data_IF_730942181324
#
_entry.id   IF_730942181324
#
_cell.length_a   1.000
_cell.length_b   1.000
_cell.length_c   1.000
_cell.angle_alpha   90.00
_cell.angle_beta   90.00
_cell.angle_gamma   90.00
#
_symmetry.space_group_name_H-M   'P 1'
#
loop_
_entity.id
_entity.type
_entity.pdbx_description
1 polymer ?
#
# COMPACT_ATOMS: atom_id res chain seq x y z
N UNK A 1 7.01 -9.37 22.54
CA UNK A 1 6.76 -9.79 20.77
C UNK A 1 6.02 -8.57 19.65
N UNK A 2 6.80 -8.05 18.98
CA UNK A 2 6.41 -7.35 17.88
C UNK A 2 5.33 -8.18 16.75
N UNK A 3 4.10 -7.84 16.34
CA UNK A 3 3.74 -8.48 15.26
C UNK A 3 4.05 -7.55 14.28
N UNK A 4 4.64 -8.17 13.09
CA UNK A 4 4.09 -7.19 11.30
C UNK A 4 3.25 -8.07 10.78
N UNK A 5 2.71 -7.11 9.98
CA UNK A 5 1.55 -8.16 9.02
C UNK A 5 1.73 -6.84 7.72
N UNK A 6 2.21 -7.42 6.49
CA UNK A 6 2.07 -6.82 5.22
C UNK A 6 1.08 -7.21 4.63
N UNK A 7 0.59 -6.31 3.69
CA UNK A 7 -0.68 -6.20 2.70
C UNK A 7 -0.27 -5.55 1.06
N UNK A 8 -0.72 -6.28 0.44
CA UNK A 8 -0.46 -5.92 -1.20
C UNK A 8 -1.81 -5.38 -1.32
N UNK A 9 -2.25 -4.44 -1.98
CA UNK A 9 -3.35 -4.37 -2.75
C UNK A 9 -3.43 -3.85 -3.49
N UNK A 10 -4.26 -3.70 -4.77
CA UNK A 10 -4.07 -3.12 -5.93
C UNK A 10 -5.75 -2.97 -6.19
N UNK A 11 -4.78 -1.28 -6.78
CA UNK A 11 -6.91 -1.07 -7.12
C UNK A 11 -6.99 0.14 -8.39
N UNK A 12 -7.77 0.04 -8.90
CA UNK A 12 -7.71 0.92 -10.08
C UNK A 12 -7.79 2.27 -10.08
N UNK A 13 -7.46 3.19 -11.47
CA UNK A 13 -7.30 4.62 -11.13
C UNK A 13 -8.47 4.53 -12.07
N UNK A 14 -8.96 6.10 -11.73
CA UNK A 14 -10.30 7.05 -12.43
C UNK A 14 -9.78 7.09 -13.52
N UNK A 15 -8.87 7.24 -14.12
CA UNK A 15 -8.35 7.78 -15.38
C UNK A 15 -7.04 6.78 -15.43
N UNK A 16 -6.41 6.73 -16.93
CA UNK A 16 -5.14 6.53 -16.79
C UNK A 16 -3.86 7.16 -16.99
N UNK A 17 -3.20 7.63 -15.35
CA UNK A 17 -2.64 7.75 -15.55
C UNK A 17 -0.69 7.69 -15.97
N UNK A 18 -0.41 9.32 -16.67
CA UNK A 18 0.67 8.75 -17.69
C UNK A 18 2.03 10.01 -17.57
N UNK A 19 3.40 9.10 -17.91
CA UNK A 19 4.11 10.34 -17.57
C UNK A 19 4.99 9.71 -18.71
N UNK A 20 5.90 10.43 -19.07
CA UNK A 20 7.46 10.06 -19.96
C UNK A 20 7.75 8.39 -20.11
N UNK A 21 7.49 8.05 -18.93
CA UNK A 21 8.13 6.60 -19.29
C UNK A 21 6.72 5.31 -19.28
N UNK A 22 5.48 6.19 -19.19
CA UNK A 22 4.45 5.24 -20.15
C UNK A 22 3.05 5.58 -19.34
N UNK A 23 2.04 5.05 -19.47
CA UNK A 23 0.74 5.07 -18.71
C UNK A 23 0.24 3.67 -17.74
N UNK A 24 0.18 3.98 -16.84
CA UNK A 24 -0.66 2.89 -15.45
C UNK A 24 -2.33 3.11 -15.26
N UNK A 25 -2.61 2.34 -15.39
CA UNK A 25 -4.67 2.10 -15.06
C UNK A 25 -4.75 1.36 -13.54
N UNK A 26 -3.77 1.08 -12.72
CA UNK A 26 -4.02 0.35 -11.59
C UNK A 26 -2.85 0.98 -10.96
N UNK A 27 -3.08 1.28 -9.38
CA UNK A 27 -2.22 1.21 -8.52
C UNK A 27 -1.97 -0.02 -7.66
N UNK A 28 -0.78 -0.38 -7.43
CA UNK A 28 -0.47 -1.07 -5.92
C UNK A 28 0.06 -0.52 -4.77
N UNK A 29 -0.74 -0.85 -3.77
CA UNK A 29 -0.34 -0.50 -2.16
C UNK A 29 -0.08 -0.77 -1.64
N UNK A 30 1.06 -0.91 -0.50
CA UNK A 30 1.80 -1.98 0.65
C UNK A 30 1.42 -1.27 1.48
N UNK A 31 0.58 -1.94 2.37
CA UNK A 31 0.29 -1.29 3.54
C UNK A 31 0.97 -2.77 4.78
N UNK A 32 1.91 -1.96 5.59
CA UNK A 32 2.55 -2.80 6.76
C UNK A 32 1.53 -2.31 7.90
N UNK A 33 1.00 -3.33 8.52
CA UNK A 33 0.44 -3.09 10.24
C UNK A 33 1.53 -3.41 11.10
N UNK A 34 1.97 -2.89 12.01
CA UNK A 34 3.11 -3.13 13.34
C UNK A 34 2.08 -2.92 15.05
N UNK A 35 1.91 -3.83 14.96
CA UNK A 35 1.47 -4.44 16.53
C UNK A 35 2.61 -4.76 17.66
N UNK A 36 2.89 -3.45 18.27
CA UNK A 36 3.54 -3.68 19.58
C UNK A 36 3.06 -3.75 20.59
N UNK A 37 3.12 -4.63 21.62
CA UNK A 37 2.07 -5.25 22.72
C UNK A 37 1.26 -4.63 22.99
N UNK A 38 0.51 -3.78 22.69
CA UNK A 38 -0.45 -3.01 23.35
C UNK A 38 -1.00 -1.33 22.00
N UNK A 39 -0.90 -1.63 21.08
CA UNK A 39 -1.08 -0.60 19.79
C UNK A 39 -1.17 -0.87 18.38
N UNK A 40 -2.15 -1.02 17.74
CA UNK A 40 -1.67 -1.19 16.37
C UNK A 40 -1.02 0.36 15.96
N UNK A 41 -0.05 0.50 15.10
CA UNK A 41 0.23 0.98 13.92
C UNK A 41 0.47 1.19 12.77
N UNK A 42 -0.59 1.51 11.93
CA UNK A 42 -0.67 1.46 10.56
C UNK A 42 0.27 2.29 9.18
N UNK A 43 0.92 2.03 8.78
CA UNK A 43 1.45 2.49 7.26
C UNK A 43 1.13 2.50 6.30
N UNK A 44 1.25 3.24 5.08
CA UNK A 44 1.09 2.72 3.81
C UNK A 44 2.15 3.47 2.60
N UNK A 45 2.73 2.60 1.59
CA UNK A 45 3.42 3.03 0.80
C UNK A 45 3.69 2.43 -0.71
#
# INVERSE_FOLDING_TARGET
MIEVTCRIDSFPLSEAFTILRGSRTKTDVVTVKVRPGGGDKRSIC
#
